data_IF_488524100396
#
_entry.id   IF_488524100396
#
_cell.length_a   1.000
_cell.length_b   1.000
_cell.length_c   1.000
_cell.angle_alpha   90.00
_cell.angle_beta   90.00
_cell.angle_gamma   90.00
#
_symmetry.space_group_name_H-M   'P 1'
#
loop_
_entity.id
_entity.type
_entity.pdbx_description
1 polymer ?
#
# COMPACT_ATOMS: atom_id res chain seq x y z
N UNK A 1 63.16 24.07 15.02
CA UNK A 1 62.67 23.01 15.50
C UNK A 1 62.14 22.69 13.93
N UNK A 2 62.86 21.01 14.17
CA UNK A 2 61.98 20.20 12.73
C UNK A 2 60.94 19.74 13.05
N UNK A 3 59.83 20.22 12.34
CA UNK A 3 58.98 19.83 11.92
C UNK A 3 58.27 18.29 11.75
N UNK A 4 57.70 17.94 12.71
CA UNK A 4 57.22 16.33 12.39
C UNK A 4 56.52 16.61 11.03
N UNK A 5 56.82 15.73 9.83
CA UNK A 5 55.98 15.48 8.70
C UNK A 5 54.54 14.99 9.27
N UNK A 6 53.83 15.28 8.00
CA UNK A 6 52.29 14.37 8.30
C UNK A 6 52.87 13.37 7.21
N UNK A 7 51.26 12.69 8.00
CA UNK A 7 51.25 11.25 6.89
C UNK A 7 51.37 11.33 5.30
N UNK A 8 50.83 12.56 5.00
CA UNK A 8 50.70 12.80 3.25
C UNK A 8 52.18 13.17 2.96
N UNK A 9 52.99 13.96 3.54
CA UNK A 9 54.33 14.41 2.82
C UNK A 9 55.20 13.31 2.89
N UNK A 10 55.12 12.68 3.76
CA UNK A 10 55.62 10.80 4.06
C UNK A 10 55.20 10.28 2.33
N UNK A 11 54.07 10.23 2.13
CA UNK A 11 53.70 9.49 1.30
C UNK A 11 53.90 10.03 -0.29
N UNK A 12 53.81 11.50 -0.17
CA UNK A 12 54.09 12.14 -1.23
C UNK A 12 55.69 12.05 -1.68
N UNK A 13 56.30 11.97 -0.30
CA UNK A 13 58.05 11.36 -0.97
C UNK A 13 58.17 10.13 -1.54
N UNK A 14 57.48 8.93 -1.18
CA UNK A 14 57.59 7.51 -1.30
C UNK A 14 56.91 7.61 -2.90
N UNK A 15 55.86 8.22 -3.50
CA UNK A 15 55.29 8.36 -4.51
C UNK A 15 56.42 9.04 -5.03
N UNK A 16 57.26 9.91 -4.90
CA UNK A 16 58.48 10.59 -5.74
C UNK A 16 59.49 9.90 -5.98
N UNK A 17 59.86 9.36 -5.13
CA UNK A 17 61.06 8.28 -5.03
C UNK A 17 60.86 7.21 -5.75
N UNK A 18 59.61 6.53 -5.72
CA UNK A 18 59.34 5.09 -6.51
C UNK A 18 59.37 5.39 -8.04
N UNK A 19 59.16 6.93 -8.19
CA UNK A 19 58.69 7.51 -9.73
C UNK A 19 60.23 7.75 -10.11
N UNK A 20 60.82 8.49 -9.48
CA UNK A 20 62.36 8.48 -10.03
C UNK A 20 63.19 7.85 -9.93
N UNK A 21 62.78 6.69 -9.28
CA UNK A 21 63.93 5.10 -9.21
C UNK A 21 63.38 4.45 -10.65
N UNK A 22 62.57 4.74 -11.39
CA UNK A 22 62.11 4.11 -12.60
C UNK A 22 61.15 2.60 -12.05
N UNK A 23 60.66 2.68 -10.71
CA UNK A 23 59.34 1.89 -10.44
C UNK A 23 58.06 2.43 -10.90
N UNK A 24 57.96 2.97 -12.23
CA UNK A 24 56.68 2.97 -12.90
C UNK A 24 55.46 2.28 -12.53
N UNK A 25 55.42 1.10 -12.19
CA UNK A 25 54.35 0.30 -11.96
C UNK A 25 53.88 0.11 -10.64
N UNK A 26 55.27 -0.09 -9.36
CA UNK A 26 54.74 0.09 -8.16
C UNK A 26 54.27 1.62 -7.93
N UNK A 27 55.24 2.44 -8.16
CA UNK A 27 54.08 3.65 -8.58
C UNK A 27 53.30 3.62 -8.41
N UNK A 28 52.25 3.35 -9.43
CA UNK A 28 51.20 3.34 -9.89
C UNK A 28 50.12 3.30 -9.06
N UNK A 29 51.26 1.49 -8.43
CA UNK A 29 49.84 1.03 -7.53
C UNK A 29 50.13 1.38 -6.32
N UNK A 30 50.86 2.05 -5.50
CA UNK A 30 50.77 2.64 -4.52
C UNK A 30 49.87 4.11 -4.13
N UNK A 31 50.39 4.77 -5.83
CA UNK A 31 49.11 5.82 -5.65
C UNK A 31 47.70 5.77 -5.82
N UNK A 32 47.52 4.56 -6.53
CA UNK A 32 45.82 4.03 -6.39
C UNK A 32 45.57 3.33 -4.75
N UNK A 33 46.55 2.63 -4.25
CA UNK A 33 46.18 2.11 -3.37
C UNK A 33 46.02 3.28 -1.83
N UNK A 34 47.20 4.17 -2.10
CA UNK A 34 47.05 5.57 -1.37
C UNK A 34 45.66 6.54 -1.45
N UNK A 35 45.27 6.55 -2.63
CA UNK A 35 43.98 7.43 -2.99
C UNK A 35 42.49 6.96 -2.66
N UNK A 36 42.75 5.03 -2.73
CA UNK A 36 41.91 4.34 -2.17
C UNK A 36 41.17 4.63 -0.57
N UNK A 37 42.72 4.82 -0.02
CA UNK A 37 42.68 4.28 1.68
C UNK A 37 42.49 6.04 2.31
N UNK A 38 42.34 7.13 1.33
CA UNK A 38 42.38 8.73 2.08
C UNK A 38 40.69 8.60 1.92
N UNK A 39 39.99 7.99 0.44
CA UNK A 39 38.92 7.76 0.20
C UNK A 39 38.08 7.19 1.11
N UNK A 40 38.56 5.87 1.73
CA UNK A 40 37.76 5.52 3.04
C UNK A 40 37.70 6.16 4.11
N UNK A 41 39.07 6.81 4.67
CA UNK A 41 39.46 7.36 5.71
C UNK A 41 37.99 8.67 5.78
N UNK A 42 38.12 9.62 4.85
CA UNK A 42 37.62 10.62 4.81
C UNK A 42 35.83 10.10 4.60
N UNK A 43 35.39 9.14 4.43
CA UNK A 43 33.75 8.41 4.47
C UNK A 43 33.61 7.87 5.94
N UNK A 44 34.66 7.01 6.53
CA UNK A 44 34.59 6.60 7.69
C UNK A 44 34.52 7.86 8.88
N UNK A 45 35.34 8.89 8.81
CA UNK A 45 34.90 10.24 9.19
C UNK A 45 33.51 10.73 9.19
N UNK A 46 33.46 10.95 7.82
CA UNK A 46 31.85 11.28 7.84
C UNK A 46 30.81 10.28 8.12
N UNK A 47 30.77 9.30 7.99
CA UNK A 47 30.00 8.50 8.48
C UNK A 47 29.86 8.64 9.58
N UNK A 48 30.65 8.11 10.90
CA UNK A 48 30.52 8.07 12.23
C UNK A 48 30.27 9.71 12.68
N UNK A 49 30.86 10.86 11.74
CA UNK A 49 29.78 12.01 12.33
C UNK A 49 28.21 12.10 12.29
N UNK A 50 27.77 11.52 10.89
CA UNK A 50 26.59 11.36 10.81
C UNK A 50 25.86 10.33 12.33
N UNK A 51 26.46 9.42 12.53
CA UNK A 51 26.11 8.10 13.31
C UNK A 51 25.78 8.91 14.86
N UNK A 52 27.02 9.42 14.83
CA UNK A 52 27.10 10.33 16.57
C UNK A 52 26.12 11.31 16.50
N UNK A 53 25.37 12.09 15.25
CA UNK A 53 24.44 12.94 15.38
C UNK A 53 22.73 12.09 15.58
N UNK A 54 22.98 11.48 14.71
CA UNK A 54 21.36 10.31 15.01
C UNK A 54 20.95 9.99 16.43
N UNK A 55 22.33 9.45 16.84
CA UNK A 55 22.58 8.54 18.41
C UNK A 55 22.06 9.86 19.23
N UNK A 56 22.75 10.97 19.64
CA UNK A 56 22.70 11.83 20.71
C UNK A 56 22.06 13.15 19.94
N UNK A 57 21.29 13.71 19.15
CA UNK A 57 20.77 15.23 18.44
C UNK A 57 19.35 14.19 18.32
N UNK A 58 18.19 14.83 19.41
CA UNK A 58 16.59 14.43 18.88
C UNK A 58 16.31 14.93 17.17
N UNK A 59 15.40 14.76 17.08
CA UNK A 59 14.67 15.05 15.69
C UNK A 59 14.53 16.36 15.58
N UNK A 60 14.49 17.07 16.46
CA UNK A 60 13.63 19.16 16.15
C UNK A 60 15.40 19.72 16.12
N UNK A 61 16.68 18.89 16.46
CA UNK A 61 17.61 18.90 16.25
C UNK A 61 18.45 18.60 14.72
N UNK A 62 17.87 17.85 14.64
CA UNK A 62 18.69 16.64 13.52
C UNK A 62 17.70 16.46 12.02
N UNK A 63 18.19 17.24 10.89
CA UNK A 63 17.52 17.32 9.68
C UNK A 63 17.30 15.69 9.20
N UNK A 64 18.81 14.83 9.27
CA UNK A 64 19.17 13.06 8.57
C UNK A 64 17.56 12.42 9.19
N UNK A 65 17.55 12.92 10.83
CA UNK A 65 16.31 12.16 11.54
C UNK A 65 14.37 12.84 10.80
N UNK A 66 14.73 13.66 10.07
CA UNK A 66 13.69 14.63 9.76
C UNK A 66 13.28 14.46 8.23
N UNK A 67 14.21 14.33 7.46
CA UNK A 67 14.43 14.05 5.72
C UNK A 67 13.10 12.83 5.21
N UNK A 68 13.00 11.90 6.29
CA UNK A 68 11.61 10.67 5.66
C UNK A 68 10.68 11.23 6.73
N UNK A 69 9.56 12.17 6.29
CA UNK A 69 8.20 12.16 7.56
C UNK A 69 7.59 11.15 7.57
N UNK A 70 7.43 10.00 7.14
CA UNK A 70 6.65 8.75 7.17
C UNK A 70 7.41 7.84 7.98
N UNK A 71 8.63 8.49 8.74
CA UNK A 71 9.66 7.25 9.51
C UNK A 71 9.58 8.37 11.05
N UNK A 72 9.33 8.11 12.18
CA UNK A 72 9.62 9.22 12.96
C UNK A 72 11.33 8.13 13.65
N UNK A 73 12.68 9.47 13.36
CA UNK A 73 13.65 9.14 13.99
C UNK A 73 13.79 9.19 14.98
N UNK A 74 13.11 9.25 16.19
CA UNK A 74 13.47 8.82 17.72
C UNK A 74 12.71 7.67 18.44
N UNK A 75 12.43 6.82 17.46
CA UNK A 75 11.78 5.60 17.71
C UNK A 75 13.37 5.05 17.78
N UNK A 76 13.65 3.96 18.49
CA UNK A 76 14.37 2.74 18.07
C UNK A 76 15.07 2.33 16.43
N UNK A 77 13.99 1.78 16.38
CA UNK A 77 13.97 0.86 14.97
C UNK A 77 13.95 2.14 14.18
N UNK A 78 13.11 3.35 13.99
CA UNK A 78 13.40 4.66 13.44
C UNK A 78 15.13 5.02 13.19
N UNK A 79 15.73 5.36 14.08
CA UNK A 79 16.84 5.43 14.23
C UNK A 79 18.14 4.59 13.59
N UNK A 80 17.67 2.83 13.86
CA UNK A 80 18.03 2.08 12.80
C UNK A 80 18.11 1.83 11.44
N UNK A 81 16.85 2.48 11.01
CA UNK A 81 16.39 2.52 9.66
C UNK A 81 17.26 3.87 8.78
N UNK A 82 17.87 4.55 10.07
CA UNK A 82 18.36 5.80 9.49
C UNK A 82 19.89 5.74 9.24
N UNK A 83 20.43 4.70 10.16
CA UNK A 83 21.67 4.31 10.37
C UNK A 83 21.98 3.52 8.97
N UNK A 84 21.02 2.22 8.97
CA UNK A 84 20.93 1.56 7.49
C UNK A 84 21.10 2.69 5.97
N UNK A 85 20.43 3.25 5.93
CA UNK A 85 19.79 4.52 4.93
C UNK A 85 21.29 5.23 4.38
N UNK A 86 21.84 5.42 5.77
CA UNK A 86 23.23 6.83 5.83
C UNK A 86 24.46 5.87 5.17
N UNK A 87 24.64 4.82 6.28
CA UNK A 87 25.63 3.71 5.04
C UNK A 87 24.94 3.51 3.92
N UNK A 88 23.55 2.86 3.20
CA UNK A 88 23.49 2.61 2.42
C UNK A 88 23.89 3.81 1.07
N UNK A 89 23.54 5.13 1.50
CA UNK A 89 24.08 5.98 0.67
C UNK A 89 25.46 6.55 0.31
N UNK A 90 26.22 6.28 1.23
CA UNK A 90 27.50 6.52 1.33
C UNK A 90 28.53 5.00 0.57
N UNK A 91 27.73 3.69 0.69
CA UNK A 91 28.05 2.53 -0.14
C UNK A 91 27.51 2.90 -1.79
N UNK A 92 26.94 3.24 -1.87
CA UNK A 92 26.46 3.70 -3.44
C UNK A 92 27.18 5.16 -4.05
N UNK A 93 27.01 5.95 -3.34
CA UNK A 93 28.45 7.20 -3.62
C UNK A 93 29.71 6.32 -3.75
N UNK A 94 30.13 5.72 -3.05
CA UNK A 94 31.58 5.09 -3.59
C UNK A 94 32.11 4.06 -4.47
N UNK A 95 30.71 2.92 -4.23
CA UNK A 95 31.35 2.04 -5.32
C UNK A 95 30.41 1.31 -6.71
N UNK A 96 29.18 2.02 -6.18
CA UNK A 96 28.47 1.49 -7.56
C UNK A 96 28.18 2.67 -8.68
N UNK A 97 27.90 4.52 -8.08
CA UNK A 97 27.84 5.44 -8.97
C UNK A 97 28.78 6.03 -9.53
N UNK A 98 28.87 6.22 -10.69
CA UNK A 98 30.30 6.96 -11.48
C UNK A 98 30.65 7.83 -10.55
N UNK A 99 31.93 8.07 -10.77
CA UNK A 99 32.26 9.32 -9.55
C UNK A 99 32.30 10.30 -9.85
N UNK A 100 31.80 10.52 -11.37
CA UNK A 100 31.17 12.19 -11.58
C UNK A 100 29.65 12.37 -11.01
N UNK A 101 28.76 11.54 -11.22
CA UNK A 101 27.40 11.87 -10.72
C UNK A 101 27.28 11.76 -9.02
N UNK A 102 28.23 11.12 -8.16
CA UNK A 102 28.36 10.70 -7.13
C UNK A 102 28.42 12.58 -6.52
N UNK A 103 29.46 12.89 -7.27
CA UNK A 103 30.40 14.36 -6.84
C UNK A 103 29.28 15.12 -7.35
N UNK A 104 28.21 15.27 -8.62
CA UNK A 104 27.41 16.46 -8.88
C UNK A 104 26.26 15.94 -7.56
N UNK A 105 26.23 15.07 -7.30
CA UNK A 105 24.84 14.74 -6.19
C UNK A 105 25.13 15.08 -4.94
N UNK A 106 26.44 15.24 -4.44
CA UNK A 106 26.90 16.02 -3.14
C UNK A 106 27.26 17.28 -3.19
N UNK A 107 27.23 18.11 -4.69
CA UNK A 107 27.70 18.99 -4.64
C UNK A 107 26.64 20.23 -5.06
N UNK A 108 25.36 19.07 -5.24
CA UNK A 108 24.12 19.67 -5.34
C UNK A 108 23.51 20.01 -6.87
N UNK A 109 24.48 19.87 -7.78
CA UNK A 109 23.96 19.44 -8.90
C UNK A 109 22.89 19.03 -9.91
N UNK A 110 22.71 17.62 -9.08
CA UNK A 110 21.82 17.11 -9.36
C UNK A 110 21.31 16.29 -7.96
N UNK A 111 19.91 16.17 -8.30
CA UNK A 111 19.40 14.91 -6.94
C UNK A 111 19.10 13.80 -7.60
N UNK A 112 19.93 12.40 -6.73
CA UNK A 112 19.63 11.10 -6.84
C UNK A 112 18.45 10.56 -5.89
N UNK A 113 17.15 10.61 -5.70
CA UNK A 113 15.95 10.12 -4.85
C UNK A 113 16.40 9.11 -4.65
N UNK A 114 15.80 8.85 -3.14
CA UNK A 114 16.02 7.27 -2.80
C UNK A 114 17.45 7.07 -2.93
N UNK A 115 18.40 7.15 -2.65
CA UNK A 115 19.83 6.69 -2.87
C UNK A 115 20.19 5.49 -2.38
N UNK A 116 19.48 5.25 -0.88
CA UNK A 116 19.84 4.09 -0.01
C UNK A 116 18.73 3.04 -0.46
N UNK A 117 18.01 3.31 -1.84
CA UNK A 117 17.44 1.72 -1.97
C UNK A 117 18.10 1.85 -3.39
N UNK A 118 18.59 2.00 -4.11
CA UNK A 118 18.63 2.52 -5.45
C UNK A 118 19.05 0.93 -6.04
N UNK A 119 19.56 0.11 -5.23
CA UNK A 119 19.56 -1.32 -6.10
C UNK A 119 18.63 -2.07 -5.11
N UNK A 120 18.32 -2.14 -4.39
CA UNK A 120 17.58 -2.93 -3.19
C UNK A 120 15.96 -3.18 -4.07
N UNK A 121 14.92 -1.89 -4.74
CA UNK A 121 13.95 -2.21 -5.20
C UNK A 121 13.36 -1.01 -5.65
N UNK A 122 12.29 -0.79 -6.89
CA UNK A 122 11.65 0.01 -7.42
C UNK A 122 10.52 1.07 -6.11
N UNK A 123 10.85 2.24 -6.49
CA UNK A 123 10.12 3.28 -5.85
C UNK A 123 9.32 3.38 -6.47
N UNK A 124 8.03 3.72 -5.57
CA UNK A 124 6.63 3.78 -5.93
C UNK A 124 6.36 3.02 -6.85
N UNK A 125 4.51 2.90 -6.18
CA UNK A 125 4.07 1.82 -7.34
C UNK A 125 2.55 2.13 -7.70
N UNK A 126 2.09 1.29 -8.36
CA UNK A 126 0.42 1.33 -8.50
C UNK A 126 -0.07 -0.05 -8.37
N UNK A 127 -1.03 -0.20 -8.06
CA UNK A 127 -1.63 -1.72 -7.33
C UNK A 127 -2.89 -1.77 -7.85
N UNK A 128 -3.03 -2.92 -8.50
CA UNK A 128 -4.34 -2.88 -9.20
C UNK A 128 -5.34 -3.96 -8.88
N UNK A 129 -6.10 -3.67 -7.56
CA UNK A 129 -6.64 -4.25 -6.60
C UNK A 129 -8.09 -5.06 -7.23
N UNK A 130 -8.20 -4.59 -8.34
CA UNK A 130 -9.29 -5.50 -9.40
C UNK A 130 -8.47 -6.62 -9.42
N UNK A 131 -7.47 -6.54 -10.64
CA UNK A 131 -6.71 -8.25 -10.21
C UNK A 131 -6.68 -9.12 -9.30
N UNK A 132 -6.12 -8.43 -8.50
CA UNK A 132 -5.46 -8.89 -6.96
C UNK A 132 -6.98 -9.54 -6.33
N UNK A 133 -8.02 -8.90 -6.33
CA UNK A 133 -9.39 -9.32 -5.59
C UNK A 133 -9.93 -10.49 -6.79
N UNK A 134 -9.99 -10.48 -7.79
CA UNK A 134 -10.51 -11.32 -8.35
C UNK A 134 -9.76 -12.77 -9.03
N UNK A 135 -8.53 -12.83 -8.79
CA UNK A 135 -7.13 -14.34 -8.87
C UNK A 135 -6.88 -14.37 -7.47
N UNK A 136 -7.27 -14.01 -6.41
CA UNK A 136 -6.61 -13.54 -4.99
C UNK A 136 -5.06 -13.36 -5.06
N UNK A 137 -4.36 -13.09 -3.94
CA UNK A 137 -3.18 -12.88 -3.74
C UNK A 137 -2.54 -13.90 -2.82
N UNK A 138 -1.27 -13.56 -2.46
CA UNK A 138 -0.24 -13.82 -0.94
C UNK A 138 0.32 -12.92 -0.68
N UNK A 139 0.40 -12.41 0.51
CA UNK A 139 1.39 -11.58 1.29
C UNK A 139 2.76 -12.64 1.42
N UNK A 140 2.95 -13.62 1.24
CA UNK A 140 4.14 -14.65 1.68
C UNK A 140 3.90 -15.52 2.55
N UNK A 141 2.36 -15.03 3.63
CA UNK A 141 2.23 -16.00 4.76
C UNK A 141 0.96 -17.00 4.56
N UNK A 142 0.08 -17.40 3.34
CA UNK A 142 -1.04 -17.95 3.25
C UNK A 142 -1.68 -17.02 1.61
N UNK A 143 -2.79 -17.70 1.31
CA UNK A 143 -3.54 -16.98 0.34
C UNK A 143 -4.80 -16.41 0.34
N UNK A 144 -4.98 -15.46 -0.03
CA UNK A 144 -6.21 -14.09 -0.09
C UNK A 144 -6.98 -15.03 -0.82
N UNK A 145 -8.48 -15.13 -0.80
CA UNK A 145 -9.17 -16.05 -1.95
C UNK A 145 -10.11 -14.24 -2.45
N UNK A 146 -10.41 -14.32 -3.32
CA UNK A 146 -11.34 -13.26 -3.43
C UNK A 146 -12.59 -12.90 -2.47
N UNK A 147 -13.00 -11.51 -2.07
CA UNK A 147 -13.69 -11.37 -1.08
C UNK A 147 -14.83 -10.95 -1.49
N UNK A 148 -15.68 -11.37 -0.59
CA UNK A 148 -17.37 -11.61 -0.41
C UNK A 148 -18.20 -10.46 -0.55
N UNK A 149 -18.12 -9.56 0.76
CA UNK A 149 -18.95 -8.18 0.46
C UNK A 149 -17.78 -6.89 0.81
N UNK A 150 -18.60 -5.63 1.15
CA UNK A 150 -17.23 -4.72 0.86
C UNK A 150 -16.32 -4.54 1.90
N UNK A 151 -16.99 -5.18 3.36
CA UNK A 151 -15.52 -5.10 4.71
C UNK A 151 -14.99 -6.14 4.02
N UNK A 152 -15.00 -7.24 3.35
CA UNK A 152 -13.82 -7.98 3.27
C UNK A 152 -12.91 -7.20 2.11
N UNK A 153 -13.95 -6.52 0.95
CA UNK A 153 -12.72 -6.22 0.32
C UNK A 153 -11.86 -4.44 1.05
N UNK A 154 -12.91 -3.98 1.35
CA UNK A 154 -11.97 -2.79 2.10
C UNK A 154 -10.82 -3.33 3.21
N UNK A 155 -10.94 -4.33 3.77
CA UNK A 155 -10.01 -5.14 4.79
C UNK A 155 -8.79 -5.73 3.88
N UNK A 156 -9.22 -6.15 2.96
CA UNK A 156 -8.08 -6.75 1.59
C UNK A 156 -7.09 -5.49 1.18
N UNK A 157 -8.23 -4.11 0.75
CA UNK A 157 -7.21 -3.19 0.03
C UNK A 157 -6.27 -2.88 0.95
N UNK A 158 -6.52 -2.72 2.36
CA UNK A 158 -5.50 -2.54 3.69
C UNK A 158 -4.42 -3.40 3.93
N UNK A 159 -4.28 -4.33 3.70
CA UNK A 159 -3.67 -5.26 3.71
C UNK A 159 -3.30 -5.86 2.36
N UNK A 160 -2.98 -5.41 1.38
CA UNK A 160 -2.30 -5.22 -0.09
C UNK A 160 -1.56 -4.47 -0.19
N UNK A 161 -2.26 -2.66 0.49
CA UNK A 161 -1.22 -1.57 0.27
C UNK A 161 0.24 -1.93 1.89
N UNK A 162 -0.49 -2.36 2.90
CA UNK A 162 0.52 -2.40 4.10
C UNK A 162 1.68 -3.37 3.78
N UNK A 163 1.33 -4.75 3.18
CA UNK A 163 1.99 -5.78 3.27
C UNK A 163 2.85 -5.52 1.65
N UNK A 164 2.66 -4.56 0.77
CA UNK A 164 3.28 -4.04 -0.30
C UNK A 164 4.12 -3.02 0.13
N UNK A 165 3.99 -2.27 1.33
CA UNK A 165 4.72 -0.91 1.72
C UNK A 165 6.12 -1.72 2.54
N UNK A 166 6.32 -3.37 2.43
CA UNK A 166 7.43 -3.93 2.98
C UNK A 166 8.32 -4.24 1.86
N UNK A 167 7.79 -4.40 0.81
CA UNK A 167 8.19 -4.97 -0.36
C UNK A 167 8.74 -3.62 -1.39
N UNK A 168 8.63 -2.82 -1.50
CA UNK A 168 9.17 -1.51 -2.06
C UNK A 168 9.06 -0.09 -1.48
N UNK A 169 9.62 0.60 -1.79
CA UNK A 169 10.03 2.23 -1.22
C UNK A 169 9.16 3.20 -1.95
N UNK A 170 8.99 4.12 -0.92
CA UNK A 170 7.66 5.55 -1.20
C UNK A 170 6.15 5.02 -1.57
N UNK A 171 5.76 6.01 -2.04
CA UNK A 171 4.37 6.23 -2.25
C UNK A 171 3.66 4.71 -2.92
N UNK A 172 1.96 4.68 -2.72
CA UNK A 172 1.66 3.80 -3.32
C UNK A 172 0.27 4.19 -3.94
N UNK A 173 -0.17 3.82 -5.18
CA UNK A 173 -0.94 4.62 -5.22
C UNK A 173 -2.14 3.80 -5.81
N UNK A 174 -3.96 3.34 -5.73
CA UNK A 174 -4.82 2.30 -6.37
C UNK A 174 -5.41 3.31 -6.99
N UNK A 175 -5.04 3.03 -8.62
CA UNK A 175 -5.67 4.30 -10.06
C UNK A 175 -7.07 4.41 -10.28
N UNK A 176 -7.55 2.92 -9.33
CA UNK A 176 -9.27 2.85 -9.57
C UNK A 176 -9.80 2.39 -8.59
N UNK A 177 -9.88 3.24 -7.76
CA UNK A 177 -10.45 2.77 -6.43
C UNK A 177 -11.63 1.93 -6.66
N UNK A 178 -12.69 3.08 -7.12
CA UNK A 178 -13.97 2.69 -6.96
C UNK A 178 -14.54 1.64 -7.87
N UNK A 179 -13.87 1.63 -9.03
CA UNK A 179 -13.90 -0.03 -9.92
C UNK A 179 -13.70 -1.12 -9.07
N UNK A 180 -12.74 -0.79 -8.17
CA UNK A 180 -12.09 -2.04 -7.11
C UNK A 180 -12.98 -2.59 -6.28
N UNK A 181 -13.98 -1.40 -5.67
CA UNK A 181 -15.34 -1.87 -4.74
C UNK A 181 -16.35 -1.79 -5.09
N UNK A 182 -16.81 -1.95 -6.15
CA UNK A 182 -17.55 -1.59 -6.70
C UNK A 182 -18.37 -3.20 -6.70
N UNK A 183 -17.85 -3.96 -6.94
CA UNK A 183 -17.99 -5.59 -6.61
C UNK A 183 -18.66 -5.82 -5.61
N UNK A 184 -17.35 -5.34 -4.31
CA UNK A 184 -17.59 -5.47 -3.18
C UNK A 184 -19.24 -4.90 -2.73
N UNK A 185 -19.64 -3.95 -2.77
CA UNK A 185 -20.95 -3.21 -3.13
C UNK A 185 -21.77 -4.12 -3.37
N UNK A 186 -21.56 -4.59 -4.79
CA UNK A 186 -22.87 -5.27 -5.23
C UNK A 186 -22.62 -6.67 -4.58
N UNK A 187 -21.79 -7.55 -4.22
CA UNK A 187 -22.15 -8.77 -3.47
C UNK A 187 -22.95 -8.46 -1.90
N UNK A 188 -22.40 -7.39 -1.73
CA UNK A 188 -23.34 -6.77 -0.37
C UNK A 188 -24.12 -6.56 -0.36
N UNK A 189 -25.34 -5.77 -1.40
CA UNK A 189 -26.34 -5.84 -1.83
C UNK A 189 -27.54 -6.97 -1.80
N UNK A 190 -26.74 -7.55 -2.69
CA UNK A 190 -27.48 -8.98 -3.26
C UNK A 190 -27.47 -9.56 -2.04
N UNK A 191 -26.36 -10.26 -0.76
CA UNK A 191 -26.71 -10.63 0.28
C UNK A 191 -27.78 -10.31 0.89
N UNK A 192 -27.54 -8.69 1.51
CA UNK A 192 -28.53 -7.93 2.45
C UNK A 192 -30.19 -7.94 1.76
N UNK A 193 -30.16 -8.19 0.47
CA UNK A 193 -31.50 -8.08 0.00
C UNK A 193 -32.34 -9.80 -0.07
N UNK A 194 -31.33 -10.52 -0.50
CA UNK A 194 -31.83 -11.86 0.49
C UNK A 194 -32.32 -12.41 1.48
N UNK A 195 -31.07 -11.21 2.53
CA UNK A 195 -31.44 -11.61 4.34
C UNK A 195 -32.79 -10.95 4.14
N UNK A 196 -33.10 -9.71 4.02
CA UNK A 196 -34.14 -8.94 4.32
C UNK A 196 -35.22 -9.44 3.39
N UNK A 197 -35.54 -10.31 2.50
CA UNK A 197 -36.04 -10.89 1.62
C UNK A 197 -36.64 -12.06 2.90
N UNK A 198 -35.67 -12.39 3.20
CA UNK A 198 -36.30 -13.77 4.43
C UNK A 198 -37.04 -13.23 5.36
N UNK A 199 -36.40 -12.41 5.96
CA UNK A 199 -37.32 -11.21 7.53
C UNK A 199 -38.77 -10.49 6.94
N UNK A 200 -38.75 -10.13 5.41
CA UNK A 200 -39.80 -9.81 5.05
C UNK A 200 -40.78 -10.71 4.75
N UNK A 201 -40.61 -12.31 4.76
CA UNK A 201 -41.42 -13.72 4.57
C UNK A 201 -41.87 -13.75 5.96
N UNK A 202 -40.95 -14.03 6.55
CA UNK A 202 -41.45 -14.18 8.67
C UNK A 202 -42.35 -13.34 9.07
N UNK A 203 -41.97 -11.87 8.33
CA UNK A 203 -43.34 -10.89 9.02
C UNK A 203 -44.60 -10.57 8.44
N UNK A 204 -44.46 -11.07 6.92
CA UNK A 204 -45.91 -10.42 6.02
C UNK A 204 -46.55 -11.94 5.93
N UNK A 205 -45.68 -12.59 5.93
CA UNK A 205 -46.10 -14.34 4.95
C UNK A 205 -47.06 -14.62 6.13
N UNK A 206 -48.38 -15.29 5.43
CA UNK A 206 -49.17 -15.51 6.40
C UNK A 206 -49.25 -16.64 6.69
N UNK A 207 -49.07 -17.51 7.90
CA UNK A 207 -49.41 -19.03 8.65
C UNK A 207 -48.27 -20.08 8.06
N UNK A 208 -47.84 -20.16 9.19
CA UNK A 208 -47.41 -21.97 9.77
C UNK A 208 -47.09 -23.27 8.43
N UNK A 209 -47.47 -23.50 6.84
CA UNK A 209 -47.01 -23.97 6.42
C UNK A 209 -47.01 -24.30 4.96
N UNK A 210 -46.51 -22.70 4.54
CA UNK A 210 -45.57 -22.73 3.32
C UNK A 210 -44.57 -21.87 3.49
N UNK A 211 -43.50 -22.14 4.57
CA UNK A 211 -41.97 -21.66 4.63
C UNK A 211 -41.25 -21.30 3.04
N UNK A 212 -41.53 -20.58 2.75
CA UNK A 212 -40.51 -19.81 1.92
C UNK A 212 -39.70 -19.61 1.77
N UNK A 213 -37.69 -20.72 1.60
CA UNK A 213 -36.85 -20.51 1.22
C UNK A 213 -36.56 -19.42 1.01
N UNK A 214 -36.44 -17.91 1.34
CA UNK A 214 -35.92 -17.06 0.91
C UNK A 214 -34.79 -17.27 0.12
N UNK A 215 -33.58 -18.06 0.27
CA UNK A 215 -32.35 -18.46 0.10
C UNK A 215 -32.37 -19.29 -1.59
N UNK A 216 -33.31 -20.66 -0.86
CA UNK A 216 -33.47 -21.50 -2.20
C UNK A 216 -34.38 -20.50 -3.24
N UNK A 217 -35.10 -20.00 -2.92
CA UNK A 217 -35.69 -19.29 -4.07
C UNK A 217 -35.04 -17.85 -4.85
N UNK A 218 -34.42 -17.33 -4.02
CA UNK A 218 -33.24 -16.12 -4.75
C UNK A 218 -31.62 -17.03 -5.67
N UNK A 219 -31.35 -18.09 -5.47
CA UNK A 219 -30.89 -19.05 -5.67
C UNK A 219 -31.55 -19.53 -6.83
N UNK A 220 -32.68 -20.11 -7.21
CA UNK A 220 -33.58 -20.85 -8.17
C UNK A 220 -33.35 -19.57 -8.94
N UNK A 221 -34.03 -18.52 -8.90
CA UNK A 221 -34.58 -17.34 -10.03
C UNK A 221 -32.92 -16.49 -10.43
N UNK A 222 -32.08 -16.58 -9.38
CA UNK A 222 -30.73 -16.50 -10.20
C UNK A 222 -29.87 -17.30 -11.07
N UNK A 223 -30.58 -18.37 -11.21
CA UNK A 223 -30.07 -19.76 -12.19
C UNK A 223 -30.69 -19.41 -13.27
N UNK A 224 -32.05 -19.41 -13.17
CA UNK A 224 -33.47 -19.31 -13.66
C UNK A 224 -32.90 -17.94 -15.09
N UNK A 225 -32.95 -17.04 -14.60
CA UNK A 225 -32.50 -15.78 -15.06
C UNK A 225 -31.16 -15.20 -15.25
N UNK A 226 -30.46 -15.68 -15.21
CA UNK A 226 -29.00 -14.90 -14.81
C UNK A 226 -28.49 -13.61 -14.57
N UNK A 227 -29.57 -13.30 -13.48
CA UNK A 227 -29.59 -11.95 -13.10
C UNK A 227 -29.57 -11.89 -11.32
N UNK A 228 -29.18 -11.03 -10.51
CA UNK A 228 -29.26 -10.75 -9.36
C UNK A 228 -29.75 -9.48 -9.00
N UNK A 229 -30.25 -9.75 -7.70
CA UNK A 229 -30.71 -8.03 -6.95
C UNK A 229 -29.22 -7.04 -6.84
N UNK A 230 -29.77 -5.96 -8.01
CA UNK A 230 -29.12 -5.35 -8.05
C UNK A 230 -29.32 -3.37 -7.22
N UNK A 231 -27.84 -2.82 -6.87
CA UNK A 231 -28.87 -1.34 -6.29
C UNK A 231 -29.86 -0.44 -6.97
N UNK A 232 -29.13 -0.25 -8.58
CA UNK A 232 -29.69 0.14 -9.23
C UNK A 232 -31.36 -0.04 -9.59
N UNK A 233 -31.80 -1.52 -9.50
CA UNK A 233 -32.63 -2.02 -9.94
C UNK A 233 -32.91 -2.04 -11.35
N UNK A 234 -34.45 -2.46 -12.17
CA UNK A 234 -34.39 -2.39 -13.60
C UNK A 234 -33.75 -3.11 -14.66
N UNK A 235 -33.31 -4.00 -14.20
CA UNK A 235 -32.62 -5.56 -14.76
C UNK A 235 -33.16 -6.56 -15.06
N UNK A 236 -34.79 -6.52 -14.59
CA UNK A 236 -35.44 -7.19 -14.74
C UNK A 236 -35.36 -8.56 -13.50
N UNK A 237 -34.50 -8.33 -12.64
CA UNK A 237 -33.82 -9.40 -11.61
C UNK A 237 -35.82 -9.29 -10.66
N UNK A 238 -36.28 -8.06 -10.37
CA UNK A 238 -36.92 -8.01 -9.04
C UNK A 238 -38.38 -8.03 -9.67
N UNK A 239 -38.87 -7.52 -11.48
CA UNK A 239 -40.22 -8.86 -11.66
C UNK A 239 -39.89 -10.43 -11.67
N UNK A 240 -38.62 -10.62 -12.32
CA UNK A 240 -38.78 -12.30 -11.81
C UNK A 240 -39.07 -12.72 -10.86
N UNK A 241 -38.27 -12.33 -9.64
CA UNK A 241 -38.68 -12.50 -7.88
C UNK A 241 -40.03 -12.36 -7.64
N UNK A 242 -40.70 -11.25 -8.04
CA UNK A 242 -41.81 -11.28 -7.57
C UNK A 242 -42.96 -12.30 -8.31
N UNK A 243 -42.45 -12.56 -10.02
CA UNK A 243 -43.33 -13.55 -10.50
C UNK A 243 -42.92 -15.00 -9.80
N UNK A 244 -41.70 -15.31 -9.04
CA UNK A 244 -41.26 -16.37 -8.21
C UNK A 244 -42.27 -16.30 -6.56
N UNK A 245 -42.57 -15.11 -6.15
CA UNK A 245 -43.03 -15.13 -4.84
C UNK A 245 -44.46 -15.85 -4.77
N UNK A 246 -45.31 -15.00 -6.36
CA UNK A 246 -46.46 -14.85 -6.78
C UNK A 246 -47.21 -16.55 -6.77
N UNK A 247 -46.30 -17.31 -6.49
CA UNK A 247 -46.35 -18.77 -7.07
C UNK A 247 -46.88 -19.75 -5.86
N UNK A 248 -46.91 -18.65 -4.52
CA UNK A 248 -47.22 -19.33 -3.16
C UNK A 248 -47.67 -17.86 -2.58
N UNK A 249 -47.87 -16.86 -2.77
CA UNK A 249 -48.05 -15.76 -1.95
C UNK A 249 -49.09 -14.40 -2.79
N UNK A 250 -50.14 -14.11 -2.02
CA UNK A 250 -51.32 -12.90 -2.71
C UNK A 250 -50.38 -12.17 -3.24
N UNK A 251 -50.71 -10.75 -4.25
CA UNK A 251 -49.53 -10.22 -4.99
C UNK A 251 -49.43 -8.84 -3.88
N UNK A 252 -50.34 -8.68 -2.73
CA UNK A 252 -50.37 -7.68 -1.89
C UNK A 252 -49.42 -7.86 -1.25
N UNK A 253 -49.10 -9.52 -0.80
CA UNK A 253 -48.05 -9.54 0.60
C UNK A 253 -46.84 -9.44 -0.42
N UNK A 254 -46.87 -10.08 -1.49
CA UNK A 254 -45.30 -9.99 -2.88
C UNK A 254 -44.91 -8.54 -2.84
N UNK A 255 -45.94 -7.37 -2.83
CA UNK A 255 -45.37 -6.08 -3.10
C UNK A 255 -44.77 -5.47 -1.85
N UNK A 256 -45.48 -5.85 -0.32
CA UNK A 256 -44.94 -5.38 0.99
C UNK A 256 -43.54 -6.36 0.56
N UNK A 257 -43.15 -7.22 0.59
CA UNK A 257 -42.05 -8.20 1.13
C UNK A 257 -40.98 -7.75 -0.35
N UNK A 258 -41.53 -7.60 -1.35
CA UNK A 258 -40.09 -6.92 -2.18
C UNK A 258 -39.95 -5.51 -1.70
N UNK A 259 -40.96 -4.53 -1.52
CA UNK A 259 -41.16 -3.20 -1.12
C UNK A 259 -39.82 -3.08 -0.30
N UNK A 260 -40.07 -4.07 1.15
CA UNK A 260 -39.40 -4.20 2.08
C UNK A 260 -38.06 -4.47 2.30
N UNK A 261 -37.88 -5.32 1.49
CA UNK A 261 -36.53 -6.27 0.94
C UNK A 261 -35.65 -5.15 0.46
N UNK A 262 -35.99 -4.54 -0.55
CA UNK A 262 -35.38 -3.67 -1.45
C UNK A 262 -35.08 -2.15 -0.55
N UNK A 263 -36.19 -1.93 0.30
CA UNK A 263 -35.69 -0.72 0.92
C UNK A 263 -34.80 -0.89 2.06
N UNK A 264 -34.32 -1.55 2.86
CA UNK A 264 -33.21 -2.07 3.67
C UNK A 264 -32.16 -2.65 3.29
N UNK A 265 -32.31 -3.38 1.89
CA UNK A 265 -31.12 -3.79 1.87
C UNK A 265 -30.46 -2.37 0.87
N UNK A 266 -30.60 -1.88 0.73
CA UNK A 266 -30.04 -0.15 0.29
C UNK A 266 -29.95 0.25 1.15
N UNK A 267 -30.53 0.66 2.39
CA UNK A 267 -30.48 1.49 3.54
C UNK A 267 -29.17 0.23 4.41
N UNK A 268 -28.49 -0.97 4.00
CA UNK A 268 -28.27 -1.47 5.01
C UNK A 268 -26.30 -1.30 3.96
N UNK A 269 -26.66 -1.92 3.01
CA UNK A 269 -25.57 -1.61 1.94
C UNK A 269 -25.10 -0.15 1.97
N UNK A 270 -25.76 0.87 2.18
CA UNK A 270 -24.88 2.10 2.19
C UNK A 270 -24.59 2.71 3.36
N UNK A 271 -25.18 1.86 4.60
CA UNK A 271 -24.54 1.86 6.23
C UNK A 271 -22.82 0.99 6.32
N UNK A 272 -23.23 -0.05 5.60
CA UNK A 272 -21.70 -1.09 5.70
C UNK A 272 -20.87 -0.43 4.78
N UNK A 273 -20.80 0.22 3.95
CA UNK A 273 -20.32 0.65 3.20
C UNK A 273 -19.38 2.09 3.47
N UNK A 274 -20.32 2.62 3.90
CA UNK A 274 -19.71 3.65 4.71
C UNK A 274 -18.77 3.39 5.89
N UNK A 275 -19.51 2.23 6.82
CA UNK A 275 -18.23 1.86 7.66
C UNK A 275 -17.36 1.19 7.50
N UNK A 276 -16.73 0.15 5.89
CA UNK A 276 -16.32 0.15 5.23
C UNK A 276 -15.08 1.17 5.06
N UNK A 277 -15.65 2.34 4.21
CA UNK A 277 -14.56 3.21 3.85
C UNK A 277 -14.30 4.11 5.42
N UNK A 278 -14.56 3.86 6.24
CA UNK A 278 -14.34 4.74 7.60
C UNK A 278 -13.19 3.93 7.90
N UNK A 279 -13.33 2.53 8.29
CA UNK A 279 -12.10 1.44 8.84
C UNK A 279 -10.89 2.10 7.67
N UNK A 280 -11.05 2.11 6.44
CA UNK A 280 -10.24 1.79 5.84
C UNK A 280 -8.85 2.90 5.62
N UNK A 281 -9.89 4.23 5.60
CA UNK A 281 -9.39 5.55 6.12
C UNK A 281 -8.75 5.48 7.41
N UNK A 282 -9.06 5.03 8.85
CA UNK A 282 -8.47 5.12 9.86
C UNK A 282 -7.22 3.70 9.95
N UNK A 283 -7.59 2.79 8.92
CA UNK A 283 -6.28 1.75 9.39
C UNK A 283 -5.36 2.38 8.51
N UNK A 284 -5.46 3.05 7.33
CA UNK A 284 -4.35 3.40 6.52
C UNK A 284 -3.69 4.31 7.22
N UNK A 285 -4.33 5.19 8.03
CA UNK A 285 -3.68 6.74 8.86
C UNK A 285 -3.08 6.48 10.10
N UNK A 286 -3.56 4.87 10.84
CA UNK A 286 -3.07 4.66 12.27
C UNK A 286 -1.94 3.39 12.46
N UNK A 287 -2.71 2.71 11.25
CA UNK A 287 -1.38 1.15 11.49
C UNK A 287 -0.47 1.33 10.61
N UNK A 288 0.53 1.28 11.52
CA UNK A 288 2.03 0.64 11.29
C UNK A 288 2.37 -0.15 10.62
N UNK A 289 2.37 -0.57 9.57
CA UNK A 289 2.99 -1.49 8.58
C UNK A 289 4.17 -1.88 8.61
N UNK A 290 5.35 -1.12 9.06
CA UNK A 290 6.44 -1.17 8.94
C UNK A 290 7.79 -0.52 10.07
N UNK A 291 8.40 -1.24 9.85
CA UNK A 291 9.62 -0.58 10.85
C UNK A 291 9.75 0.66 10.80
N UNK A 292 10.20 1.20 12.32
CA UNK A 292 10.07 3.08 12.65
C UNK A 292 8.75 3.74 12.38
N UNK A 293 7.67 3.13 13.06
CA UNK A 293 6.42 4.01 12.98
C UNK A 293 5.83 4.18 11.87
N UNK A 294 6.38 3.43 10.53
CA UNK A 294 5.89 3.82 9.05
C UNK A 294 4.36 3.80 8.84
N UNK A 295 3.62 4.85 8.86
CA UNK A 295 2.31 4.09 8.19
C UNK A 295 2.78 4.37 6.48
N UNK A 296 1.65 3.81 5.67
CA UNK A 296 1.81 3.53 4.58
C UNK A 296 1.52 4.88 3.87
N UNK A 297 2.37 5.50 2.96
CA UNK A 297 2.40 6.28 1.99
C UNK A 297 1.69 5.82 0.98
N UNK A 298 -0.04 6.34 0.82
CA UNK A 298 -0.66 5.94 -0.45
C UNK A 298 -2.02 6.96 -0.79
N UNK A 299 -2.35 6.75 -2.05
CA UNK A 299 -3.49 7.47 -2.73
C UNK A 299 -4.46 6.79 -2.87
N UNK A 300 -5.53 7.05 -3.09
CA UNK A 300 -6.63 6.29 -3.71
C UNK A 300 -7.06 7.54 -4.88
N UNK A 301 -7.28 6.81 -6.11
CA UNK A 301 -8.07 7.72 -7.21
C UNK A 301 -8.94 7.22 -7.71
N UNK A 302 -10.02 7.61 -7.67
CA UNK A 302 -11.38 7.34 -7.84
C UNK A 302 -12.35 8.47 -8.20
N UNK A 303 -13.27 8.24 -9.08
CA UNK A 303 -13.91 9.67 -9.65
C UNK A 303 -15.08 8.76 -10.91
N UNK A 304 -14.73 7.76 -11.39
CA UNK A 304 -14.47 7.67 -13.06
C UNK A 304 -15.76 6.41 -13.40
N UNK A 305 -15.78 5.80 -12.27
CA UNK A 305 -16.88 4.13 -12.03
C UNK A 305 -18.42 5.62 -12.33
N UNK A 306 -19.21 5.10 -13.03
CA UNK A 306 -20.85 5.25 -13.48
C UNK A 306 -21.50 4.59 -12.78
N UNK A 307 -20.93 3.41 -12.45
CA UNK A 307 -22.45 2.14 -12.17
C UNK A 307 -22.68 3.02 -10.74
N UNK A 308 -23.85 2.23 -10.57
CA UNK A 308 -24.29 2.78 -8.92
C UNK A 308 -23.47 2.13 -7.75
N UNK A 309 -23.01 1.20 -7.81
CA UNK A 309 -21.93 1.07 -7.04
C UNK A 309 -20.56 1.89 -6.54
N UNK A 310 -20.41 1.88 -8.05
CA UNK A 310 -18.78 2.84 -7.86
C UNK A 310 -19.37 4.15 -7.43
N UNK A 311 -19.96 4.70 -7.66
CA UNK A 311 -21.07 6.16 -7.20
C UNK A 311 -21.00 5.98 -5.99
N UNK A 312 -21.47 5.09 -4.97
CA UNK A 312 -21.92 4.76 -3.76
C UNK A 312 -20.09 4.93 -3.02
N UNK A 313 -19.53 3.99 -3.70
CA UNK A 313 -17.98 4.37 -2.63
C UNK A 313 -17.71 5.68 -2.93
N UNK A 314 -17.49 6.38 -4.18
CA UNK A 314 -17.56 8.18 -3.95
C UNK A 314 -18.49 8.81 -3.36
N UNK A 315 -19.61 8.90 -3.44
CA UNK A 315 -19.85 9.63 -2.16
C UNK A 315 -20.13 9.23 -0.71
N UNK A 316 -19.32 7.45 -0.21
CA UNK A 316 -19.08 7.50 1.09
C UNK A 316 -17.76 7.31 1.60
N UNK A 317 -16.62 7.45 0.74
CA UNK A 317 -14.90 7.64 1.00
C UNK A 317 -15.11 8.65 1.12
#
# INVERSE_FOLDING_TARGET
GTETPTVEQVQDTVEKVLIESGHARTAKKYILYRNERTRVREMNTRLMKVYEDLTFKSSLENDVKRENANIDGDTAMGTMLKYGSEGAKQFYEMFILDPAHAKAHREGDIHIHDLDFLTLTTTCCQIDLLKLFRDGFSTGHGFLREPNDIRSYSALACIAIQSNQNDQHGGQSVPNFDYSMAPGVRKTFRKLFRDNLAKALEVFGEDDNNEVDARALTERVEQETGKWACLAGGNGYDEAMAKALSETLDEKTVAKCMKFARKYADKETRKTTYQAMEALVHNLNTMHSRAGAQIPFSSLNYGTDTSPEGRLVMELL
#
